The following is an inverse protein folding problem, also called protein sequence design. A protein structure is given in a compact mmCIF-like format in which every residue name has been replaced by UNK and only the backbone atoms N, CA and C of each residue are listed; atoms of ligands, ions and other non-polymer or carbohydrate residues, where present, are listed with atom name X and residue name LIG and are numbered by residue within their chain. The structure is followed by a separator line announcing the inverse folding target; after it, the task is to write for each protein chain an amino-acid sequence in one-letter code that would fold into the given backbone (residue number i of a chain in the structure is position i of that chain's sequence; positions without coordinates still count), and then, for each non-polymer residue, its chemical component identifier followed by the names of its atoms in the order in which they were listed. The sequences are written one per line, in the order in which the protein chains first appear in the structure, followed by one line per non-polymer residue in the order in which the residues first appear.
data_IF_245657404419
#
_entry.id   IF_245657404419
#
_cell.length_a   1.000
_cell.length_b   1.000
_cell.length_c   1.000
_cell.angle_alpha   90.00
_cell.angle_beta   90.00
_cell.angle_gamma   90.00
#
_symmetry.space_group_name_H-M   'P 1'
#
loop_
_entity.id
_entity.type
_entity.pdbx_description
1 polymer ?
#
# COMPACT_ATOMS: atom_id res chain seq x y z
N UNK A 1 2.64 6.57 9.24
CA UNK A 1 2.69 5.89 10.28
C UNK A 1 2.23 4.51 9.50
N UNK A 2 1.05 4.09 9.49
CA UNK A 2 0.60 2.98 8.87
C UNK A 2 0.68 2.59 7.60
N UNK A 3 1.53 3.30 6.42
CA UNK A 3 2.02 2.22 5.25
C UNK A 3 3.07 1.47 6.33
N UNK A 4 3.72 2.12 6.87
CA UNK A 4 5.00 1.02 7.72
C UNK A 4 4.29 0.21 8.10
N UNK A 5 3.49 -0.04 8.55
CA UNK A 5 3.01 -1.16 9.17
C UNK A 5 2.06 -1.96 8.21
N UNK A 6 1.63 -1.40 7.45
CA UNK A 6 0.86 -2.07 6.53
C UNK A 6 1.79 -3.15 6.13
N UNK A 7 2.82 -2.12 5.25
CA UNK A 7 4.29 -3.31 4.89
C UNK A 7 4.85 -4.29 5.79
N UNK A 8 5.02 -3.53 7.08
CA UNK A 8 5.71 -5.08 7.71
C UNK A 8 4.88 -6.02 8.19
N UNK A 9 3.84 -5.86 8.42
CA UNK A 9 2.46 -6.83 8.77
C UNK A 9 1.97 -7.22 7.09
N UNK A 10 2.19 -6.59 5.99
CA UNK A 10 2.30 -7.58 4.66
C UNK A 10 0.81 -7.21 4.71
N UNK A 11 -0.20 -6.43 4.21
CA UNK A 11 -1.41 -6.35 4.35
C UNK A 11 -1.89 -4.73 4.62
N UNK A 12 -3.25 -4.50 3.91
CA UNK A 12 -3.54 -2.90 4.38
C UNK A 12 -5.24 -3.71 5.25
N UNK A 13 -5.17 -2.89 6.47
CA UNK A 13 -6.12 -2.76 7.00
C UNK A 13 -7.28 -2.00 6.63
N UNK A 14 -8.72 -2.80 6.99
CA UNK A 14 -10.05 -2.10 6.95
C UNK A 14 -10.29 -0.86 7.00
N UNK A 15 -11.17 0.13 6.33
CA UNK A 15 -11.42 1.05 6.40
C UNK A 15 -12.71 1.36 7.73
N UNK A 16 -12.54 1.44 8.73
CA UNK A 16 -13.40 1.20 9.93
C UNK A 16 -14.61 2.10 9.86
N UNK A 17 -14.83 3.08 9.30
CA UNK A 17 -15.87 3.99 9.36
C UNK A 17 -16.90 3.62 7.84
N UNK A 18 -16.49 2.92 7.06
CA UNK A 18 -16.99 2.96 5.53
C UNK A 18 -18.12 2.07 5.76
N UNK A 19 -19.07 2.67 5.27
CA UNK A 19 -20.79 2.51 5.03
C UNK A 19 -20.97 2.45 3.51
N UNK A 20 -20.95 3.56 3.14
CA UNK A 20 -21.41 3.39 1.51
C UNK A 20 -20.65 4.66 1.02
N UNK A 21 -20.21 4.29 -0.33
CA UNK A 21 -19.67 5.17 -1.24
C UNK A 21 -20.36 6.02 -1.35
N UNK A 22 -19.37 6.90 -1.83
CA UNK A 22 -20.37 8.71 -2.53
C UNK A 22 -20.60 7.68 -3.83
N UNK A 23 -22.03 8.47 -4.24
CA UNK A 23 -22.90 8.04 -5.61
C UNK A 23 -22.09 8.96 -6.88
N UNK A 24 -21.59 10.36 -6.36
CA UNK A 24 -20.44 10.68 -7.78
C UNK A 24 -19.17 10.24 -8.28
N UNK A 25 -18.91 9.21 -6.80
CA UNK A 25 -17.54 8.15 -7.55
C UNK A 25 -17.84 7.20 -7.91
N UNK A 26 -17.13 6.73 -9.29
CA UNK A 26 -17.75 5.34 -10.03
C UNK A 26 -15.71 5.09 -9.68
N UNK A 27 -16.16 3.91 -8.62
CA UNK A 27 -15.01 3.10 -8.34
C UNK A 27 -14.68 2.38 -9.10
N UNK A 28 -15.51 1.33 -9.98
CA UNK A 28 -15.23 0.57 -10.47
C UNK A 28 -14.57 1.19 -12.31
N UNK A 29 -15.01 2.11 -12.99
CA UNK A 29 -14.47 3.05 -13.48
C UNK A 29 -13.03 2.90 -13.44
N UNK A 30 -12.63 3.35 -12.24
CA UNK A 30 -11.27 3.64 -11.44
C UNK A 30 -10.65 2.41 -11.17
N UNK A 31 -10.84 1.45 -11.35
CA UNK A 31 -10.13 0.43 -10.68
C UNK A 31 -9.92 0.17 -9.50
N UNK A 32 -10.76 0.80 -8.02
CA UNK A 32 -10.77 0.73 -6.77
C UNK A 32 -11.71 0.51 -6.20
N UNK A 33 -10.86 -0.24 -5.07
CA UNK A 33 -11.57 -1.33 -3.84
C UNK A 33 -11.30 -0.19 -2.60
N UNK A 34 -12.47 -0.17 -1.89
CA UNK A 34 -12.89 0.42 -0.36
C UNK A 34 -12.50 -1.22 0.09
N UNK A 35 -11.71 -0.80 1.21
CA UNK A 35 -11.00 -1.92 2.15
C UNK A 35 -12.23 -2.04 3.35
N UNK A 36 -13.12 -2.63 3.34
CA UNK A 36 -14.01 -3.04 4.47
C UNK A 36 -13.46 -4.07 5.49
N UNK A 37 -12.46 -5.16 5.10
CA UNK A 37 -11.69 -5.86 6.26
C UNK A 37 -10.29 -5.41 5.90
N UNK A 38 -9.24 -6.70 6.41
CA UNK A 38 -8.03 -6.77 6.10
C UNK A 38 -7.71 -7.68 4.79
N UNK A 39 -6.86 -7.00 4.22
CA UNK A 39 -6.64 -7.79 3.03
C UNK A 39 -4.42 -8.15 3.00
N UNK A 40 -4.56 -8.77 3.10
CA UNK A 40 -3.13 -9.59 3.04
C UNK A 40 -2.68 -9.12 1.40
N UNK A 41 -1.26 -8.62 1.64
CA UNK A 41 -0.54 -8.63 0.32
C UNK A 41 -0.95 -10.15 -0.70
N UNK A 42 -0.62 -9.73 -2.15
CA UNK A 42 -0.44 -11.22 -2.81
C UNK A 42 1.07 -11.65 -2.30
N UNK A 43 0.81 -13.21 -2.35
CA UNK A 43 2.50 -13.97 -2.62
C UNK A 43 2.68 -13.56 -3.88
N UNK A 44 3.90 -12.47 -3.64
CA UNK A 44 4.71 -11.47 -4.60
C UNK A 44 6.00 -12.79 -5.18
N UNK A 45 6.28 -13.04 -6.21
CA UNK A 45 7.10 -14.00 -6.60
C UNK A 45 8.29 -13.07 -6.01
N UNK A 46 9.63 -13.86 -6.78
CA UNK A 46 11.03 -13.51 -5.70
C UNK A 46 11.56 -11.78 -6.18
N UNK A 47 11.30 -11.41 -7.28
CA UNK A 47 11.23 -10.19 -7.29
C UNK A 47 10.18 -8.51 -7.53
N UNK A 48 8.93 -9.29 -7.20
CA UNK A 48 7.76 -8.35 -6.98
C UNK A 48 7.63 -7.76 -5.48
N UNK A 49 7.51 -6.32 -5.64
CA UNK A 49 7.75 -5.60 -4.56
C UNK A 49 6.32 -4.47 -4.55
N UNK A 50 5.80 -4.62 -3.63
CA UNK A 50 4.54 -3.49 -2.92
C UNK A 50 4.77 -2.11 -3.25
N UNK A 51 3.92 -1.57 -4.03
CA UNK A 51 4.05 0.11 -3.88
C UNK A 51 3.01 0.45 -3.05
N UNK A 52 2.98 1.89 -2.24
CA UNK A 52 1.83 2.28 -1.80
C UNK A 52 1.76 3.45 -2.17
N UNK A 53 0.62 4.61 -2.69
CA UNK A 53 0.52 5.90 -2.82
C UNK A 53 0.10 6.24 -1.45
N UNK A 54 0.46 7.76 -0.91
CA UNK A 54 0.00 8.45 0.31
C UNK A 54 0.16 9.98 -0.44
N UNK A 55 -1.56 9.65 -0.16
CA UNK A 55 -1.97 11.59 -1.03
C UNK A 55 -2.53 12.38 0.25
N UNK A 56 -1.53 13.78 0.27
CA UNK A 56 -1.83 14.62 1.94
C UNK A 56 -2.45 16.36 1.00
N UNK A 57 -3.77 16.03 0.97
CA UNK A 57 -4.16 17.56 0.69
C UNK A 57 -4.58 18.70 1.78
N UNK A 58 -4.32 19.71 1.68
CA UNK A 58 -4.37 21.33 2.34
C UNK A 58 -5.37 21.95 2.07
N UNK A 59 -6.34 22.42 2.93
CA UNK A 59 -7.26 23.32 1.81
C UNK A 59 -6.47 24.56 1.21
N UNK A 60 -5.36 25.37 1.70
CA UNK A 60 -4.78 26.24 1.21
C UNK A 60 -3.25 25.97 1.06
N UNK A 61 -2.58 25.94 -0.28
CA UNK A 61 -0.93 26.20 -0.35
C UNK A 61 -0.05 25.09 -0.66
N UNK A 62 -0.41 23.69 0.00
CA UNK A 62 0.49 22.47 -0.31
C UNK A 62 -0.29 21.39 -0.35
N UNK A 63 -0.07 20.65 -1.27
CA UNK A 63 -0.33 18.98 -1.78
C UNK A 63 0.79 18.32 -2.01
N UNK A 64 0.79 17.26 -0.91
CA UNK A 64 1.88 16.20 -0.86
C UNK A 64 1.58 14.73 -1.70
N UNK A 65 2.26 14.26 -2.42
CA UNK A 65 2.13 12.41 -2.64
C UNK A 65 3.23 11.89 -2.91
N UNK A 66 2.99 10.99 -2.45
CA UNK A 66 4.52 10.16 -2.03
C UNK A 66 4.26 8.74 -2.31
N UNK A 67 5.03 7.77 -3.10
CA UNK A 67 5.16 6.51 -3.04
C UNK A 67 6.06 6.05 -2.70
N UNK A 68 5.33 4.84 -1.66
CA UNK A 68 6.44 4.30 -0.78
C UNK A 68 6.45 2.63 -1.03
N UNK A 69 7.82 2.14 -1.89
CA UNK A 69 7.69 0.85 -1.85
C UNK A 69 8.55 0.11 -0.64
N UNK A 70 7.85 -1.54 -0.62
CA UNK A 70 8.11 -2.56 0.27
C UNK A 70 9.95 -2.48 0.48
N UNK A 71 10.88 -2.38 1.42
CA UNK A 71 11.65 -3.06 1.36
C UNK A 71 12.06 -4.34 1.23
N UNK A 72 12.60 -5.13 0.13
CA UNK A 72 13.28 -6.63 0.51
C UNK A 72 14.96 -6.86 0.59
N UNK A 73 14.58 -7.42 2.06
CA UNK A 73 16.54 -7.94 2.12
C UNK A 73 16.90 -8.76 0.86
N UNK A 74 18.08 -8.31 0.00
CA UNK A 74 18.95 -8.73 -1.07
C UNK A 74 19.61 -9.99 -0.28
N UNK A 75 19.47 -10.99 0.80
CA UNK A 75 20.62 -11.69 1.64
C UNK A 75 21.30 -11.84 0.22
N UNK A 76 22.66 -11.43 0.45
CA UNK A 76 23.89 -11.73 -0.08
C UNK A 76 24.61 -12.35 0.48
N UNK A 77 24.23 -14.25 -0.25
CA UNK A 77 25.11 -15.13 0.03
C UNK A 77 26.48 -15.23 -0.17
N UNK A 78 26.89 -14.91 0.66
CA UNK A 78 28.65 -15.25 0.61
C UNK A 78 29.07 -16.25 -0.50
N UNK A 79 29.82 -16.18 -1.84
CA UNK A 79 30.48 -16.42 -2.25
C UNK A 79 31.76 -16.60 -1.54
N UNK A 80 32.25 -17.34 -0.21
CA UNK A 80 33.62 -17.67 0.21
C UNK A 80 33.15 -19.01 0.22
N UNK A 81 34.14 -19.73 -0.46
CA UNK A 81 34.77 -20.79 -0.42
C UNK A 81 35.42 -21.08 -1.68
N UNK A 82 37.16 -21.15 -1.62
CA UNK A 82 37.82 -22.12 -1.87
C UNK A 82 38.72 -21.29 -3.17
#
# INVERSE_FOLDING_TARGET
IKVAMCMYHRGITANMQFTSLNPKIDAQKYNLHILQNFVSFPSVSNNEKIAIGVSSFETVGSTTHSIIEEYQRINKTSIENG
#
